data_IF_665780414926
#
_entry.id   IF_665780414926
#
_cell.length_a   1.000
_cell.length_b   1.000
_cell.length_c   1.000
_cell.angle_alpha   90.00
_cell.angle_beta   90.00
_cell.angle_gamma   90.00
#
_symmetry.space_group_name_H-M   'P 1'
#
loop_
_entity.id
_entity.type
_entity.pdbx_description
1 polymer ?
#
# COMPACT_ATOMS: atom_id res chain seq x y z
N UNK A 1 16.09 36.85 -14.93
CA UNK A 1 15.30 36.42 -14.47
C UNK A 1 15.60 35.02 -15.05
N UNK A 2 16.22 33.93 -14.49
CA UNK A 2 17.12 32.76 -14.15
C UNK A 2 15.76 31.23 -14.99
N UNK A 3 15.64 30.87 -15.46
CA UNK A 3 15.21 29.46 -15.88
C UNK A 3 14.90 28.32 -15.21
N UNK A 4 16.72 28.14 -14.71
CA UNK A 4 17.19 27.44 -13.86
C UNK A 4 16.47 27.17 -12.79
N UNK A 5 16.17 28.37 -12.11
CA UNK A 5 15.72 28.46 -10.49
C UNK A 5 14.34 28.17 -10.58
N UNK A 6 13.83 28.39 -11.64
CA UNK A 6 11.78 28.31 -12.07
C UNK A 6 11.85 26.25 -11.95
N UNK A 7 12.85 25.74 -12.43
CA UNK A 7 12.52 24.17 -12.85
C UNK A 7 13.01 23.75 -11.46
N UNK A 8 13.73 24.04 -10.89
CA UNK A 8 14.25 22.89 -9.43
C UNK A 8 13.20 23.69 -8.47
N UNK A 9 12.63 25.10 -8.43
CA UNK A 9 11.33 25.09 -6.85
C UNK A 9 10.40 24.05 -7.19
N UNK A 10 9.90 23.84 -8.44
CA UNK A 10 8.84 23.53 -9.11
C UNK A 10 9.24 21.91 -8.83
N UNK A 11 10.72 21.11 -9.19
CA UNK A 11 10.45 19.89 -8.71
C UNK A 11 10.69 19.49 -7.29
N UNK A 12 11.38 20.63 -6.75
CA UNK A 12 11.51 20.49 -5.24
C UNK A 12 9.97 20.43 -4.45
N UNK A 13 9.32 21.43 -5.21
CA UNK A 13 7.97 21.45 -4.39
C UNK A 13 7.06 20.44 -4.89
N UNK A 14 7.27 19.40 -6.32
CA UNK A 14 6.53 18.37 -6.25
C UNK A 14 6.53 17.24 -5.26
N UNK A 15 8.43 17.30 -5.00
CA UNK A 15 8.76 16.00 -4.15
C UNK A 15 8.16 16.33 -2.84
N UNK A 16 7.82 17.51 -2.05
CA UNK A 16 7.41 17.75 -0.99
C UNK A 16 5.96 17.84 -0.51
N UNK A 17 5.00 18.20 -1.69
CA UNK A 17 3.37 17.65 -1.31
C UNK A 17 2.90 16.45 -1.63
N UNK A 18 3.31 16.06 -2.37
CA UNK A 18 2.87 14.33 -3.00
C UNK A 18 3.17 13.39 -1.91
N UNK A 19 4.25 13.89 -1.36
CA UNK A 19 4.12 12.85 0.33
C UNK A 19 3.29 13.42 1.54
N UNK A 20 2.80 14.50 1.53
CA UNK A 20 1.82 14.68 2.42
C UNK A 20 0.61 14.05 2.05
N UNK A 21 0.27 14.48 1.11
CA UNK A 21 -1.13 14.45 0.86
C UNK A 21 -1.45 13.40 0.51
N UNK A 22 -0.62 12.01 -0.09
CA UNK A 22 -0.72 10.80 0.60
C UNK A 22 -0.99 10.35 1.48
N UNK A 23 -0.13 10.50 2.72
CA UNK A 23 -0.26 10.25 3.75
C UNK A 23 -1.31 10.33 4.47
N UNK A 24 -1.80 11.98 4.12
CA UNK A 24 -3.31 12.53 4.62
C UNK A 24 -4.30 11.54 4.29
N UNK A 25 -4.35 10.85 2.94
CA UNK A 25 -5.55 10.06 2.16
C UNK A 25 -5.73 8.84 2.83
N UNK A 26 -3.94 8.60 3.28
CA UNK A 26 -4.08 6.88 3.55
C UNK A 26 -4.12 7.34 5.08
N UNK A 27 -4.26 8.02 5.66
CA UNK A 27 -5.01 8.26 7.54
C UNK A 27 -6.32 8.15 7.73
N UNK A 28 -7.05 9.10 6.80
CA UNK A 28 -8.02 8.92 6.45
C UNK A 28 -8.76 7.95 5.88
N UNK A 29 -8.38 6.83 5.07
CA UNK A 29 -8.43 5.63 4.59
C UNK A 29 -8.56 4.71 6.25
N UNK A 30 -7.63 4.90 7.08
CA UNK A 30 -7.42 4.12 7.91
C UNK A 30 -8.89 4.72 9.23
N UNK A 31 -8.91 5.43 9.17
CA UNK A 31 -9.89 6.17 10.09
C UNK A 31 -11.05 5.19 9.53
N UNK A 32 -11.69 5.44 8.52
CA UNK A 32 -12.67 4.57 7.93
C UNK A 32 -12.89 3.47 8.10
N UNK A 33 -11.80 2.83 8.11
CA UNK A 33 -11.77 0.92 8.86
C UNK A 33 -11.80 1.16 10.52
N UNK A 34 -11.40 2.15 11.31
CA UNK A 34 -11.51 2.14 12.34
C UNK A 34 -13.03 2.10 12.82
N UNK A 35 -13.81 3.00 11.64
CA UNK A 35 -15.21 3.20 12.69
C UNK A 35 -16.04 2.18 11.88
N UNK A 36 -15.95 0.92 10.92
CA UNK A 36 -16.57 -0.62 11.05
C UNK A 36 -16.90 -0.32 12.43
N UNK A 37 -18.21 -1.06 12.10
CA UNK A 37 -18.92 -2.77 13.22
C UNK A 37 -18.19 -3.49 12.45
N UNK A 38 -18.58 -4.93 13.35
CA UNK A 38 -18.61 -5.97 12.75
C UNK A 38 -19.90 -6.43 12.21
N UNK A 39 -20.08 -6.96 11.78
CA UNK A 39 -21.12 -6.62 10.36
C UNK A 39 -21.33 -5.87 9.72
N UNK A 40 -20.27 -5.14 9.02
CA UNK A 40 -20.18 -3.77 8.42
C UNK A 40 -20.74 -4.28 6.60
N UNK A 41 -21.43 -5.26 6.39
CA UNK A 41 -21.38 -6.06 5.25
C UNK A 41 -22.53 -6.72 5.40
N UNK A 42 -22.96 -7.09 6.28
CA UNK A 42 -24.86 -8.26 6.98
C UNK A 42 -24.03 -9.40 6.17
N UNK A 43 -22.57 -10.00 5.84
CA UNK A 43 -22.05 -11.52 5.90
C UNK A 43 -21.39 -12.21 7.29
N UNK A 44 -21.77 -11.05 8.10
CA UNK A 44 -20.89 -11.36 9.68
C UNK A 44 -19.48 -11.04 9.85
N UNK A 45 -19.15 -10.16 8.70
CA UNK A 45 -17.83 -9.76 8.87
C UNK A 45 -17.07 -8.97 9.96
N UNK A 46 -16.38 -9.57 10.38
CA UNK A 46 -15.27 -8.95 11.61
C UNK A 46 -14.89 -7.30 11.34
N UNK A 47 -14.97 -7.00 12.37
CA UNK A 47 -14.44 -5.83 12.28
C UNK A 47 -12.87 -5.44 12.50
N UNK A 48 -11.44 -4.69 11.66
CA UNK A 48 -9.99 -4.73 12.41
C UNK A 48 -9.73 -4.60 13.39
N UNK A 49 -8.83 -5.36 14.37
CA UNK A 49 -8.33 -5.04 15.59
C UNK A 49 -8.32 -3.51 15.66
N UNK A 50 -8.14 -3.09 16.78
CA UNK A 50 -6.87 -1.74 16.69
C UNK A 50 -5.62 -2.13 16.88
N UNK A 51 -4.73 -3.51 17.13
CA UNK A 51 -3.27 -3.84 17.02
C UNK A 51 -3.83 -3.96 15.20
N UNK A 52 -4.30 -4.75 14.38
CA UNK A 52 -3.93 -4.75 13.15
C UNK A 52 -3.90 -3.69 12.41
N UNK A 53 -5.15 -2.71 12.70
CA UNK A 53 -5.02 -1.35 12.16
C UNK A 53 -3.77 -0.47 12.14
N UNK A 54 -3.40 -0.40 13.46
CA UNK A 54 -1.72 -0.27 13.80
C UNK A 54 -0.66 -0.84 12.79
N UNK A 55 -0.90 -2.37 13.01
CA UNK A 55 -0.15 -2.69 12.39
C UNK A 55 0.06 -2.41 11.07
N UNK A 56 -0.84 -2.06 10.31
CA UNK A 56 -0.58 -1.54 8.90
C UNK A 56 -0.59 -0.75 8.89
N UNK A 57 -0.76 1.00 9.23
CA UNK A 57 -0.35 1.82 9.34
C UNK A 57 1.02 2.05 9.77
N UNK A 58 1.50 1.17 10.82
CA UNK A 58 3.03 1.07 10.61
C UNK A 58 4.02 0.91 9.38
N UNK A 59 3.18 -0.52 8.99
CA UNK A 59 3.81 -1.15 7.57
C UNK A 59 3.72 -0.33 6.66
N UNK A 60 2.31 0.67 6.30
CA UNK A 60 2.34 1.14 5.44
C UNK A 60 3.34 2.27 4.98
N UNK A 61 3.53 3.09 6.45
CA UNK A 61 4.65 4.17 5.95
C UNK A 61 6.29 3.78 6.19
N UNK A 62 6.80 2.71 6.43
CA UNK A 62 8.03 2.07 6.47
C UNK A 62 7.91 1.49 5.14
N UNK A 63 6.89 0.78 4.09
CA UNK A 63 7.32 0.83 2.68
C UNK A 63 6.84 2.11 2.28
N UNK A 64 5.82 3.15 2.41
CA UNK A 64 6.14 4.08 1.77
C UNK A 64 7.68 5.46 1.17
N UNK A 65 8.18 5.15 2.48
CA UNK A 65 9.29 5.80 2.78
C UNK A 65 10.47 5.41 2.84
N UNK A 66 10.71 3.55 2.17
CA UNK A 66 11.26 3.48 1.65
C UNK A 66 11.37 3.09 -0.25
N UNK A 67 9.97 3.02 -0.50
CA UNK A 67 10.05 3.45 -2.09
C UNK A 67 10.12 4.87 -2.33
N UNK A 68 9.77 5.91 -1.23
CA UNK A 68 9.98 7.09 -1.72
C UNK A 68 11.14 7.93 -1.49
N UNK A 69 12.10 7.37 -0.49
CA UNK A 69 13.72 7.91 -0.82
C UNK A 69 14.41 7.17 -2.13
N UNK A 70 13.66 6.49 -2.76
CA UNK A 70 14.60 5.81 -4.00
C UNK A 70 14.46 6.92 -5.12
N UNK A 71 13.23 7.79 -4.36
CA UNK A 71 12.75 8.74 -5.77
C UNK A 71 11.71 7.80 -6.99
N UNK A 72 11.35 6.61 -6.76
CA UNK A 72 10.25 5.92 -7.70
C UNK A 72 9.52 6.73 -7.19
N UNK A 73 8.21 6.51 -8.58
CA UNK A 73 7.54 6.38 -8.64
C UNK A 73 6.43 6.03 -7.31
N UNK A 74 5.40 7.06 -6.55
CA UNK A 74 4.71 6.33 -6.10
C UNK A 74 2.92 6.09 -6.75
N UNK A 75 2.47 5.14 -6.01
CA UNK A 75 1.47 4.71 -6.75
C UNK A 75 0.04 4.50 -5.85
N UNK A 76 -0.75 5.62 -5.49
CA UNK A 76 -2.22 5.48 -4.10
C UNK A 76 -2.43 4.12 -4.13
N UNK A 77 -2.21 3.32 -3.09
CA UNK A 77 -2.93 1.94 -2.71
C UNK A 77 -4.83 2.10 -2.77
N UNK A 78 -4.76 0.84 -2.70
CA UNK A 78 -6.56 0.58 -2.95
C UNK A 78 -6.22 0.27 -1.02
N UNK A 79 -6.88 0.60 0.05
CA UNK A 79 -6.68 -0.27 1.51
C UNK A 79 -8.43 -0.65 1.66
N UNK A 80 -8.42 -1.45 2.63
CA UNK A 80 -9.49 -2.58 2.75
C UNK A 80 -9.74 -3.41 3.73
N UNK A 81 -10.36 -3.73 4.62
CA UNK A 81 -10.36 -5.07 5.57
C UNK A 81 -11.55 -6.33 4.64
N UNK A 82 -10.87 -7.41 5.22
CA UNK A 82 -11.94 -8.63 4.80
C UNK A 82 -12.28 -9.00 6.10
N UNK A 83 -13.45 -9.96 5.23
CA UNK A 83 -14.51 -10.52 6.78
C UNK A 83 -13.80 -11.11 8.11
N UNK A 84 -12.38 -11.52 8.28
CA UNK A 84 -12.22 -11.66 9.25
C UNK A 84 -11.32 -10.83 9.81
N UNK A 85 -11.24 -9.68 9.27
CA UNK A 85 -10.54 -8.03 9.77
C UNK A 85 -9.07 -7.89 9.78
N UNK A 86 -8.39 -8.76 8.79
CA UNK A 86 -7.44 -8.22 8.28
C UNK A 86 -7.46 -6.95 7.55
N UNK A 87 -6.19 -6.63 7.37
CA UNK A 87 -6.17 -5.19 6.29
C UNK A 87 -5.60 -6.02 5.09
N UNK A 88 -6.10 -5.01 4.02
CA UNK A 88 -5.41 -5.52 2.35
C UNK A 88 -4.96 -3.86 1.96
N UNK A 89 -3.73 -3.59 1.89
CA UNK A 89 -3.22 -2.81 0.95
C UNK A 89 -2.75 -3.02 -0.14
N UNK A 90 -3.18 -3.26 -1.58
CA UNK A 90 -3.24 -3.27 -2.92
C UNK A 90 -3.00 -1.95 -3.34
N UNK A 91 -2.09 -2.54 -4.33
CA UNK A 91 -1.58 -1.89 -5.50
C UNK A 91 -1.92 -2.22 -7.39
N UNK A 92 -2.18 -1.81 -8.30
CA UNK A 92 -2.04 -2.24 -9.70
C UNK A 92 -1.94 -1.24 -10.01
N UNK A 93 -0.83 -2.00 -11.56
CA UNK A 93 -0.16 -1.64 -12.71
C UNK A 93 -0.27 -2.65 -13.98
N UNK A 94 -0.88 -1.92 -14.81
CA UNK A 94 -1.25 -2.72 -15.28
C UNK A 94 -1.52 -3.88 -15.78
N UNK A 95 -1.17 -5.33 -15.78
CA UNK A 95 -1.48 -6.40 -15.32
C UNK A 95 -0.95 -7.06 -14.52
N UNK A 96 0.03 -6.64 -13.80
CA UNK A 96 0.72 -6.82 -11.92
C UNK A 96 -0.34 -6.17 -10.76
N UNK A 97 -0.67 -7.23 -9.64
CA UNK A 97 -1.00 -6.30 -8.82
C UNK A 97 -0.25 -7.14 -7.51
N UNK A 98 -0.27 -5.88 -6.88
CA UNK A 98 0.56 -6.48 -5.38
C UNK A 98 -0.28 -5.84 -4.33
N UNK A 99 -0.64 -7.51 -3.37
CA UNK A 99 -1.66 -7.12 -2.37
C UNK A 99 -1.01 -7.37 -1.03
N UNK A 100 -0.70 -6.64 -0.17
CA UNK A 100 -0.49 -6.96 1.34
C UNK A 100 -1.16 -6.89 2.05
N UNK A 101 -1.63 -8.39 3.28
CA UNK A 101 -2.18 -8.71 3.68
C UNK A 101 -1.58 -8.65 4.99
N UNK A 102 -2.16 -8.18 5.87
CA UNK A 102 -1.73 -7.99 7.40
C UNK A 102 -3.19 -8.31 8.32
N UNK A 103 -2.54 -9.37 8.85
CA UNK A 103 -3.41 -9.68 9.80
C UNK A 103 -2.60 -9.58 11.93
N UNK A 104 -3.47 -10.39 12.45
CA UNK A 104 -2.63 -9.98 13.93
C UNK A 104 -1.22 -10.70 14.31
N UNK A 105 -1.12 -11.82 13.54
CA UNK A 105 0.31 -12.63 13.69
C UNK A 105 1.02 -12.30 12.25
N UNK A 106 0.66 -12.17 11.49
CA UNK A 106 1.03 -12.20 10.11
C UNK A 106 1.37 -11.13 9.28
N UNK A 107 2.22 -10.87 8.34
CA UNK A 107 1.99 -10.45 6.79
C UNK A 107 2.56 -10.90 5.98
N UNK A 108 1.39 -11.10 4.78
CA UNK A 108 1.77 -11.66 4.08
C UNK A 108 1.82 -10.97 2.31
N UNK A 109 2.63 -11.64 1.32
CA UNK A 109 2.16 -9.96 -0.37
C UNK A 109 1.81 -11.41 -0.67
N UNK A 110 0.91 -10.83 -1.79
CA UNK A 110 0.71 -11.59 -2.99
C UNK A 110 1.12 -10.49 -3.96
N UNK A 111 1.79 -11.42 -4.78
CA UNK A 111 2.35 -11.10 -6.31
C UNK A 111 1.51 -11.54 -7.43
N UNK A 112 0.40 -10.65 -8.07
CA UNK A 112 -0.57 -11.05 -9.65
C UNK A 112 -0.39 -10.89 -10.60
N UNK A 113 0.28 -11.47 -11.27
CA UNK A 113 0.70 -11.05 -13.48
C UNK A 113 -0.48 -11.60 -13.94
N UNK A 114 -1.49 -12.95 -13.85
CA UNK A 114 -2.09 -13.29 -14.46
C UNK A 114 -3.55 -13.60 -13.63
N UNK A 115 -4.36 -14.57 -14.55
CA UNK A 115 -5.39 -15.36 -13.89
C UNK A 115 -5.48 -16.70 -13.37
N UNK A 116 -4.12 -17.43 -14.01
CA UNK A 116 -3.97 -18.71 -13.42
C UNK A 116 -3.11 -18.41 -12.15
N UNK A 117 -4.15 -18.69 -10.86
CA UNK A 117 -3.58 -18.93 -9.53
C UNK A 117 -2.24 -19.81 -9.34
N UNK A 118 -2.57 -20.81 -9.96
CA UNK A 118 -1.27 -21.64 -9.86
C UNK A 118 0.48 -21.32 -10.84
N UNK A 119 0.08 -20.81 -11.62
CA UNK A 119 1.34 -20.32 -12.00
C UNK A 119 1.25 -18.77 -12.48
N UNK A 120 0.73 -17.81 -12.02
CA UNK A 120 0.89 -16.27 -12.32
C UNK A 120 0.28 -15.74 -10.88
N UNK A 121 0.75 -16.11 -10.02
CA UNK A 121 0.41 -15.61 -8.50
C UNK A 121 1.93 -16.34 -7.59
N UNK A 122 2.35 -15.60 -6.76
CA UNK A 122 3.38 -16.16 -5.97
C UNK A 122 2.72 -15.17 -4.54
N UNK A 123 3.02 -15.61 -3.65
CA UNK A 123 2.58 -15.70 -2.22
C UNK A 123 3.63 -15.90 -1.25
N UNK A 124 3.75 -15.02 -0.39
CA UNK A 124 5.21 -15.27 0.36
C UNK A 124 4.88 -14.18 1.78
N UNK A 125 5.76 -14.89 2.82
CA UNK A 125 5.65 -14.11 4.01
C UNK A 125 6.60 -12.55 4.05
N UNK A 126 5.85 -11.12 3.94
CA UNK A 126 6.56 -9.55 3.74
C UNK A 126 7.28 -9.72 4.94
N UNK A 127 8.74 -9.15 4.54
CA UNK A 127 9.71 -8.63 5.65
C UNK A 127 10.15 -7.27 5.02
N UNK A 128 11.26 -6.36 5.56
CA UNK A 128 11.56 -5.31 5.04
C UNK A 128 12.03 -5.74 3.84
N UNK A 129 13.04 -6.46 4.21
CA UNK A 129 13.95 -6.36 2.88
C UNK A 129 13.54 -6.57 1.27
N UNK A 130 12.11 -6.93 1.33
CA UNK A 130 11.60 -7.30 0.15
C UNK A 130 10.43 -5.94 -0.38
N UNK A 131 10.49 -5.10 0.22
CA UNK A 131 9.98 -3.88 -0.16
C UNK A 131 10.11 -2.69 -1.14
N UNK A 132 11.63 -2.99 -1.72
CA UNK A 132 12.11 -2.47 -3.06
C UNK A 132 11.75 -3.16 -4.16
N UNK A 133 11.97 -4.63 -4.27
CA UNK A 133 12.19 -5.82 -5.08
C UNK A 133 10.07 -5.84 -5.33
N UNK A 134 9.63 -6.26 -4.41
CA UNK A 134 8.06 -6.33 -5.21
C UNK A 134 7.26 -4.67 -5.82
N UNK A 135 8.76 -3.66 -4.89
CA UNK A 135 8.03 -2.27 -6.05
C UNK A 135 8.48 -2.07 -7.52
N UNK A 136 9.83 -2.59 -7.51
CA UNK A 136 10.47 -2.62 -8.32
C UNK A 136 9.52 -3.44 -9.57
N UNK A 137 9.50 -4.63 -8.93
CA UNK A 137 8.57 -5.53 -9.62
C UNK A 137 6.94 -5.12 -10.18
N UNK A 138 6.32 -4.49 -9.60
CA UNK A 138 4.94 -4.28 -9.91
C UNK A 138 4.95 -2.68 -10.95
N UNK A 139 6.53 -2.12 -10.87
CA UNK A 139 6.82 -0.86 -11.60
C UNK A 139 7.00 -1.59 -13.27
N UNK A 140 7.86 -2.99 -13.29
CA UNK A 140 8.26 -3.20 -14.42
C UNK A 140 7.38 -4.95 -15.06
N UNK A 141 6.24 -3.99 -15.02
CA UNK A 141 5.21 -4.66 -15.37
C UNK A 141 5.05 -4.13 -16.87
N UNK A 142 5.53 -4.81 -17.97
CA UNK A 142 5.99 -4.62 -19.51
C UNK A 142 4.50 -5.37 -20.06
#
# INVERSE_FOLDING_TARGET
>A
MNKSENVEYKHNFYKEIIPDTERRKISERFEVLAQREDNWDGYDSKKPTALTLKSAQHLFEDFFDSIISTGSLWLTPFISSDEDGNVTIEWSRENRRLHIQIGEDEVEYIQVWGINIDTEMNVDFLTRDDYLELWEWLLDGK
#
